data_IF_810810934920
#
_entry.id   IF_810810934920
#
_cell.length_a   1.000
_cell.length_b   1.000
_cell.length_c   1.000
_cell.angle_alpha   90.00
_cell.angle_beta   90.00
_cell.angle_gamma   90.00
#
_symmetry.space_group_name_H-M   'P 1'
#
loop_
_entity.id
_entity.type
_entity.pdbx_description
1 polymer ?
#
# COMPACT_ATOMS: atom_id res chain seq x y z
N UNK A 1 31.92 41.65 -23.91
CA UNK A 1 31.15 41.98 -22.86
C UNK A 1 31.45 40.55 -22.29
N UNK A 2 32.36 41.05 -20.73
CA UNK A 2 32.75 40.47 -19.92
C UNK A 2 31.54 40.21 -19.01
N UNK A 3 31.24 38.50 -19.02
CA UNK A 3 30.68 38.29 -17.42
C UNK A 3 31.54 37.73 -16.66
N UNK A 4 31.10 38.42 -15.59
CA UNK A 4 31.74 38.63 -13.90
C UNK A 4 31.63 37.00 -13.58
N UNK A 5 32.60 36.60 -13.36
CA UNK A 5 32.54 35.01 -12.46
C UNK A 5 32.05 35.92 -10.85
N UNK A 6 30.49 35.79 -10.57
CA UNK A 6 30.40 36.34 -9.13
C UNK A 6 30.44 34.92 -8.41
N UNK A 7 31.09 34.52 -7.71
CA UNK A 7 31.74 33.00 -6.52
C UNK A 7 30.50 32.72 -5.71
N UNK A 8 29.63 33.50 -5.02
CA UNK A 8 28.50 33.44 -4.34
C UNK A 8 27.47 32.93 -4.90
N UNK A 9 27.09 33.03 -5.97
CA UNK A 9 25.48 32.89 -6.83
C UNK A 9 25.86 31.33 -7.49
N UNK A 10 26.71 30.45 -7.85
CA UNK A 10 26.62 29.06 -8.21
C UNK A 10 26.36 28.37 -7.22
N UNK A 11 26.99 28.56 -5.68
CA UNK A 11 26.98 27.64 -4.75
C UNK A 11 25.43 27.41 -4.15
N UNK A 12 24.72 28.54 -3.77
CA UNK A 12 23.10 28.71 -3.61
C UNK A 12 22.42 28.00 -5.06
N UNK A 13 22.63 28.45 -5.91
CA UNK A 13 21.83 27.32 -7.13
C UNK A 13 22.22 25.82 -6.89
N UNK A 14 23.93 25.88 -6.84
CA UNK A 14 24.02 24.24 -6.86
C UNK A 14 23.47 23.49 -5.60
N UNK A 15 22.96 24.52 -4.46
CA UNK A 15 22.60 24.18 -3.08
C UNK A 15 20.96 23.76 -3.21
N UNK A 16 20.42 24.23 -4.28
CA UNK A 16 18.92 24.40 -4.34
C UNK A 16 18.42 23.09 -5.24
N UNK A 17 19.48 22.71 -5.93
CA UNK A 17 19.14 21.83 -6.91
C UNK A 17 19.49 20.25 -6.34
N UNK A 18 20.74 20.33 -5.35
CA UNK A 18 20.77 19.60 -4.13
C UNK A 18 19.45 19.22 -3.44
N UNK A 19 18.95 20.02 -2.66
CA UNK A 19 17.33 20.29 -1.59
C UNK A 19 16.24 19.44 -2.88
N UNK A 20 16.47 19.54 -3.83
CA UNK A 20 15.60 19.53 -4.98
C UNK A 20 15.76 18.04 -5.24
N UNK A 21 16.81 17.34 -5.07
CA UNK A 21 16.97 15.87 -5.23
C UNK A 21 16.97 15.29 -4.35
N UNK A 22 16.68 15.81 -2.70
CA UNK A 22 16.11 14.71 -1.41
C UNK A 22 14.81 14.22 -2.52
N UNK A 23 15.14 12.42 -2.43
CA UNK A 23 14.55 11.76 -3.08
C UNK A 23 13.77 11.24 -1.82
N UNK A 24 12.40 11.25 -1.51
CA UNK A 24 11.68 10.73 -0.17
C UNK A 24 12.39 9.31 0.11
N UNK A 25 12.47 8.77 1.00
CA UNK A 25 12.76 7.28 1.46
C UNK A 25 11.87 6.75 0.77
N UNK A 26 11.96 5.43 -0.30
CA UNK A 26 10.90 4.83 -0.75
C UNK A 26 9.88 4.27 0.55
N UNK A 27 8.65 4.87 0.23
CA UNK A 27 7.70 4.19 1.28
C UNK A 27 7.93 2.51 1.70
N UNK A 28 7.98 2.16 2.27
CA UNK A 28 8.00 1.14 3.05
C UNK A 28 7.18 -0.03 2.13
N UNK A 29 7.89 -0.47 1.17
CA UNK A 29 6.83 -0.92 0.57
C UNK A 29 6.14 -2.52 1.05
N UNK A 30 4.94 -2.32 0.97
CA UNK A 30 3.88 -2.98 1.39
C UNK A 30 4.60 -4.74 1.01
N UNK A 31 4.91 -5.13 2.23
CA UNK A 31 5.70 -6.32 2.16
C UNK A 31 4.06 -7.37 1.75
N UNK A 32 3.89 -8.10 0.58
CA UNK A 32 2.67 -9.33 0.19
C UNK A 32 2.56 -9.87 0.90
N UNK A 33 2.37 -10.29 1.70
CA UNK A 33 2.12 -11.12 2.63
C UNK A 33 0.64 -11.55 3.22
N UNK A 34 0.42 -12.69 2.68
CA UNK A 34 -0.96 -13.29 3.26
C UNK A 34 -1.39 -13.07 4.61
N UNK A 35 -0.27 -13.71 5.60
CA UNK A 35 -0.63 -14.12 6.87
C UNK A 35 -0.88 -12.20 7.79
N UNK A 36 -0.84 -11.24 6.80
CA UNK A 36 -0.95 -9.99 7.29
C UNK A 36 -2.35 -9.88 7.63
N UNK A 37 -3.62 -10.78 7.30
CA UNK A 37 -5.01 -10.63 6.84
C UNK A 37 -5.24 -11.72 8.06
N UNK A 38 -4.73 -12.43 8.76
CA UNK A 38 -4.43 -13.17 10.00
C UNK A 38 -5.87 -12.24 10.97
N UNK A 39 -5.81 -11.03 11.18
CA UNK A 39 -6.60 -10.26 11.81
C UNK A 39 -8.20 -10.61 11.47
N UNK A 40 -8.21 -11.23 10.06
CA UNK A 40 -9.21 -10.88 9.37
C UNK A 40 -10.15 -12.63 9.59
N UNK A 41 -9.11 -13.62 10.15
CA UNK A 41 -9.68 -14.90 10.05
C UNK A 41 -10.89 -14.95 10.82
N UNK A 42 -11.46 -14.28 11.70
CA UNK A 42 -12.17 -14.79 12.87
C UNK A 42 -13.62 -14.39 11.94
N UNK A 43 -13.49 -12.99 11.04
CA UNK A 43 -14.38 -12.71 10.31
C UNK A 43 -14.65 -13.57 9.39
N UNK A 44 -14.08 -13.90 8.95
CA UNK A 44 -14.12 -14.76 7.18
C UNK A 44 -14.64 -16.23 7.28
N UNK A 45 -14.37 -16.62 8.72
CA UNK A 45 -14.39 -18.61 9.20
C UNK A 45 -15.59 -18.42 9.97
N UNK A 46 -15.69 -17.72 10.80
CA UNK A 46 -16.58 -17.98 12.06
C UNK A 46 -18.09 -16.90 11.60
N UNK A 47 -17.91 -15.60 10.53
CA UNK A 47 -18.75 -14.71 10.67
C UNK A 47 -19.22 -13.79 11.82
N UNK A 48 -18.23 -13.34 12.39
CA UNK A 48 -17.73 -12.95 13.18
C UNK A 48 -17.52 -11.18 12.36
N UNK A 49 -17.95 -9.92 13.50
CA UNK A 49 -18.04 -8.40 12.78
C UNK A 49 -15.95 -8.39 12.93
N UNK A 50 -15.76 -7.72 11.49
CA UNK A 50 -13.79 -7.35 11.41
C UNK A 50 -13.57 -6.42 11.87
N UNK A 51 -12.83 -6.46 12.62
CA UNK A 51 -12.02 -5.79 13.64
C UNK A 51 -11.41 -4.54 13.17
N UNK A 52 -10.96 -3.36 13.22
CA UNK A 52 -10.10 -2.18 13.26
C UNK A 52 -8.98 -2.86 12.52
N UNK A 53 -7.81 -3.82 13.29
CA UNK A 53 -6.78 -4.01 12.97
C UNK A 53 -7.27 -4.90 11.57
N UNK A 54 -8.34 -5.28 11.54
CA UNK A 54 -8.61 -6.79 9.71
C UNK A 54 -8.87 -5.38 8.85
N UNK A 55 -10.01 -4.90 9.05
CA UNK A 55 -9.57 -3.65 7.91
C UNK A 55 -8.74 -2.64 7.72
N UNK A 56 -7.85 -2.37 8.59
CA UNK A 56 -6.66 -1.65 8.59
C UNK A 56 -5.78 -2.36 7.75
N UNK A 57 -5.51 -3.75 7.81
CA UNK A 57 -4.75 -4.95 6.86
C UNK A 57 -5.13 -4.65 5.71
N UNK A 58 -6.66 -5.07 5.83
CA UNK A 58 -7.31 -5.11 4.31
C UNK A 58 -7.02 -4.53 3.23
N UNK A 59 -6.67 -3.30 3.89
CA UNK A 59 -6.99 -1.80 3.12
C UNK A 59 -5.22 -1.75 2.82
N UNK A 60 -4.43 -1.64 3.77
CA UNK A 60 -2.96 -1.71 3.31
C UNK A 60 -2.42 -2.90 2.38
N UNK A 61 -2.88 -4.11 2.25
CA UNK A 61 -3.03 -5.12 1.18
C UNK A 61 -3.30 -4.85 0.07
N UNK A 62 -4.15 -3.41 0.09
CA UNK A 62 -4.78 -3.90 -1.42
C UNK A 62 -4.11 -3.69 -2.82
N UNK A 63 -2.53 -3.58 -2.72
CA UNK A 63 -1.78 -3.42 -3.83
C UNK A 63 -1.40 -4.70 -4.13
N UNK A 64 -1.73 -5.85 -2.74
CA UNK A 64 -1.04 -6.84 -3.01
C UNK A 64 -2.60 -8.00 -3.90
N UNK A 65 -3.61 -7.31 -3.54
CA UNK A 65 -4.63 -8.44 -4.10
C UNK A 65 -4.66 -9.35 -5.24
N UNK A 66 -3.65 -8.40 -6.60
CA UNK A 66 -3.86 -9.26 -8.17
C UNK A 66 -2.84 -10.03 -7.78
N UNK A 67 -1.82 -10.35 -6.78
CA UNK A 67 -0.93 -11.19 -6.84
C UNK A 67 -1.46 -12.50 -5.96
N UNK A 68 -2.69 -12.33 -5.12
CA UNK A 68 -3.39 -13.35 -4.25
C UNK A 68 -4.77 -13.56 -4.92
N UNK A 69 -4.84 -13.23 -6.04
CA UNK A 69 -6.00 -13.88 -7.10
C UNK A 69 -5.37 -14.69 -8.00
N UNK A 70 -3.67 -14.67 -7.80
CA UNK A 70 -2.86 -16.04 -8.37
C UNK A 70 -3.45 -17.01 -7.75
N UNK A 71 -3.53 -17.06 -6.66
CA UNK A 71 -3.42 -18.05 -5.42
C UNK A 71 -5.15 -18.75 -5.76
N UNK A 72 -5.61 -19.60 -6.18
CA UNK A 72 -6.60 -20.47 -6.09
C UNK A 72 -7.39 -20.41 -4.66
N UNK A 73 -6.25 -20.97 -3.30
CA UNK A 73 -7.12 -20.96 -2.13
C UNK A 73 -7.53 -19.60 -1.77
N UNK A 74 -6.87 -18.56 -2.18
CA UNK A 74 -6.84 -17.64 -1.75
C UNK A 74 -7.92 -16.63 -1.95
N UNK A 75 -7.97 -17.28 -3.51
CA UNK A 75 -9.29 -16.15 -4.37
C UNK A 75 -10.45 -17.31 -3.76
N UNK A 76 -10.39 -18.57 -3.56
CA UNK A 76 -11.82 -18.97 -2.67
C UNK A 76 -12.62 -18.28 -1.43
N UNK A 77 -11.48 -18.03 -0.52
CA UNK A 77 -11.75 -17.11 0.42
C UNK A 77 -12.46 -15.65 0.22
N UNK A 78 -11.92 -14.91 -0.81
CA UNK A 78 -12.05 -13.92 -1.14
C UNK A 78 -13.32 -13.87 -1.76
N UNK A 79 -13.40 -14.75 -2.35
CA UNK A 79 -14.99 -14.92 -3.18
C UNK A 79 -16.12 -15.76 -2.59
N UNK A 80 -15.55 -16.48 -1.12
CA UNK A 80 -17.00 -16.72 -0.48
C UNK A 80 -18.09 -15.40 0.18
N UNK A 81 -18.55 -15.99 0.33
CA UNK A 81 -19.99 -15.04 1.18
C UNK A 81 -19.08 -14.23 1.91
N UNK A 82 -18.77 -14.36 3.06
CA UNK A 82 -18.03 -13.64 4.39
C UNK A 82 -16.99 -12.70 3.46
N UNK A 83 -16.20 -13.35 2.88
CA UNK A 83 -15.31 -12.23 2.37
C UNK A 83 -15.72 -11.54 1.63
N UNK A 84 -16.48 -11.52 0.61
CA UNK A 84 -16.73 -10.02 -0.04
C UNK A 84 -17.84 -9.37 0.84
N UNK A 85 -18.21 -10.03 2.26
CA UNK A 85 -19.06 -9.22 3.16
C UNK A 85 -17.83 -8.38 3.71
N UNK A 86 -16.60 -8.94 4.20
CA UNK A 86 -16.02 -8.48 5.32
C UNK A 86 -15.21 -7.58 3.93
N UNK A 87 -14.84 -7.15 3.30
CA UNK A 87 -14.24 -6.59 2.42
C UNK A 87 -15.33 -5.46 1.79
N UNK A 88 -16.47 -5.57 1.93
CA UNK A 88 -17.76 -4.45 1.76
C UNK A 88 -17.43 -3.51 2.64
N UNK A 89 -17.67 -3.93 3.72
CA UNK A 89 -17.54 -3.92 5.28
C UNK A 89 -16.35 -3.19 5.75
N UNK A 90 -15.23 -3.27 5.38
CA UNK A 90 -13.95 -2.48 5.40
C UNK A 90 -13.79 -1.65 3.95
N UNK A 91 -15.05 -1.44 3.22
CA UNK A 91 -14.43 -0.01 2.00
C UNK A 91 -13.32 -0.95 1.17
N UNK A 92 -12.98 -2.47 0.62
CA UNK A 92 -12.61 -2.63 0.08
C UNK A 92 -12.63 -3.03 -1.70
N UNK A 93 -12.80 -2.12 -2.15
CA UNK A 93 -13.18 -2.52 -3.11
C UNK A 93 -12.70 -4.29 -4.40
N UNK A 94 -13.09 -4.31 -4.85
CA UNK A 94 -12.33 -5.71 -5.82
C UNK A 94 -11.48 -4.59 -6.81
N UNK A 95 -10.33 -3.96 -6.68
CA UNK A 95 -9.01 -3.65 -7.84
C UNK A 95 -9.64 -4.47 -9.11
N UNK A 96 -9.24 -3.39 -10.00
CA UNK A 96 -9.34 -4.77 -11.64
C UNK A 96 -7.88 -4.65 -11.37
N UNK A 97 -7.51 -6.02 -11.21
CA UNK A 97 -5.77 -6.41 -12.01
C UNK A 97 -6.23 -6.91 -13.14
#
# INVERSE_FOLDING_TARGET
MKAFFSSGGAAAVMLLFLLLAVRAPPAESVRCHPLHLLPCFGAIFYSRPPSSKCCAQLREQQPCFCQYKRDPILMSYANSRNGRRVASTCGVHNTRC
#
